data_IF_155552415980
#
_entry.id   IF_155552415980
#
_cell.length_a   1.000
_cell.length_b   1.000
_cell.length_c   1.000
_cell.angle_alpha   90.00
_cell.angle_beta   90.00
_cell.angle_gamma   90.00
#
_symmetry.space_group_name_H-M   'P 1'
#
loop_
_entity.id
_entity.type
_entity.pdbx_description
1 polymer ?
#
# COMPACT_ATOMS: atom_id res chain seq x y z
N UNK A 1 9.51 22.98 -6.05
CA UNK A 1 8.29 22.90 -4.36
C UNK A 1 9.27 22.54 -3.57
N UNK A 2 8.58 23.32 -1.90
CA UNK A 2 9.19 23.56 -1.20
C UNK A 2 9.72 22.49 -0.59
N UNK A 3 11.15 21.91 0.07
CA UNK A 3 11.01 20.15 0.26
C UNK A 3 10.04 19.64 1.32
N UNK A 4 9.54 18.32 1.13
CA UNK A 4 8.12 17.30 1.01
C UNK A 4 7.10 18.24 1.67
N UNK A 5 6.91 18.74 0.74
CA UNK A 5 5.51 19.51 0.18
C UNK A 5 5.09 19.01 -1.33
N UNK A 6 3.59 18.65 -1.66
CA UNK A 6 3.19 18.33 -2.39
C UNK A 6 2.01 19.62 -3.09
N UNK A 7 2.25 20.50 -3.19
CA UNK A 7 1.03 21.75 -3.20
C UNK A 7 1.03 22.33 -1.91
N UNK A 8 -0.21 21.97 -1.27
CA UNK A 8 -0.44 22.62 -0.01
C UNK A 8 -0.74 21.28 0.78
N UNK A 9 0.01 20.05 0.67
CA UNK A 9 -0.21 18.82 1.08
C UNK A 9 0.93 18.25 1.93
N UNK A 10 1.76 17.25 2.44
CA UNK A 10 2.82 16.97 3.01
C UNK A 10 3.62 17.80 4.60
N UNK A 11 4.54 17.93 4.47
CA UNK A 11 4.86 18.44 5.49
C UNK A 11 5.96 17.45 6.27
N UNK A 12 6.00 17.94 8.05
CA UNK A 12 6.71 17.73 8.99
C UNK A 12 6.09 17.99 10.19
N UNK A 13 4.40 17.58 10.41
CA UNK A 13 3.87 17.86 11.59
C UNK A 13 3.82 17.16 12.91
N UNK A 14 4.97 16.94 13.46
CA UNK A 14 5.61 15.98 14.77
C UNK A 14 5.64 16.86 15.87
N UNK A 15 5.53 16.52 17.09
CA UNK A 15 5.92 16.80 18.25
C UNK A 15 7.82 17.00 17.90
N UNK A 16 8.26 17.90 19.13
CA UNK A 16 9.42 18.33 19.61
C UNK A 16 10.39 16.84 19.94
N UNK A 17 9.74 15.86 20.60
CA UNK A 17 10.55 14.59 20.85
C UNK A 17 10.43 13.92 19.57
N UNK A 18 10.01 13.27 18.18
CA UNK A 18 10.45 13.00 17.30
C UNK A 18 11.00 14.10 16.49
N UNK A 19 11.14 15.21 16.49
CA UNK A 19 11.41 15.76 15.11
C UNK A 19 13.30 15.28 14.98
N UNK A 20 14.13 15.39 15.62
CA UNK A 20 15.06 14.99 16.16
C UNK A 20 15.65 13.57 15.15
N UNK A 21 14.70 12.67 15.07
CA UNK A 21 14.55 11.09 14.22
C UNK A 21 14.21 11.20 13.03
N UNK A 22 13.24 12.63 12.99
CA UNK A 22 12.60 12.75 11.39
C UNK A 22 13.65 13.40 10.91
N UNK A 23 14.49 14.11 11.36
CA UNK A 23 15.35 14.95 10.79
C UNK A 23 16.63 14.18 10.43
N UNK A 24 16.80 12.91 11.22
CA UNK A 24 17.97 12.32 11.13
C UNK A 24 17.41 10.93 10.12
N UNK A 25 16.74 10.66 9.44
CA UNK A 25 16.19 10.19 9.31
C UNK A 25 16.13 10.96 7.83
N UNK A 26 15.94 11.91 7.44
CA UNK A 26 16.03 13.07 6.03
C UNK A 26 17.10 12.84 5.65
N UNK A 27 18.41 13.55 6.54
CA UNK A 27 19.72 13.07 6.22
C UNK A 27 20.34 12.49 5.75
N UNK A 28 19.96 10.79 6.39
CA UNK A 28 20.47 10.02 6.19
C UNK A 28 19.62 9.47 4.78
N UNK A 29 18.52 10.05 4.11
CA UNK A 29 18.03 9.05 3.25
C UNK A 29 18.64 10.08 2.23
N UNK A 30 18.74 11.48 2.60
CA UNK A 30 19.59 12.49 1.32
C UNK A 30 20.37 11.70 0.81
N UNK A 31 21.65 11.33 2.05
CA UNK A 31 22.55 10.48 1.97
C UNK A 31 22.66 9.21 1.26
N UNK A 32 22.08 8.54 1.37
CA UNK A 32 22.21 7.00 0.62
C UNK A 32 21.17 7.15 -0.66
N UNK A 33 20.21 7.26 -0.69
CA UNK A 33 19.19 7.37 -1.80
C UNK A 33 20.31 7.18 -3.13
N UNK A 34 21.04 8.07 -2.92
CA UNK A 34 22.06 8.23 -4.21
C UNK A 34 23.67 7.29 -4.23
N UNK A 35 23.67 7.02 -3.09
CA UNK A 35 24.82 5.81 -2.93
C UNK A 35 25.30 4.74 -3.55
N UNK A 36 25.96 4.21 -4.68
CA UNK A 36 26.14 3.37 -5.12
C UNK A 36 26.06 1.98 -4.90
N UNK A 37 26.73 2.07 -3.44
CA UNK A 37 26.64 0.73 -2.98
C UNK A 37 25.76 0.40 -2.21
N UNK A 38 24.66 1.36 -1.88
CA UNK A 38 23.09 1.06 -1.25
C UNK A 38 22.27 0.86 -2.58
N UNK A 39 22.65 1.20 -3.58
CA UNK A 39 21.74 1.17 -5.05
C UNK A 39 22.33 -0.25 -5.33
N UNK A 40 23.11 -0.87 -5.37
CA UNK A 40 23.73 -2.56 -5.72
C UNK A 40 23.20 -2.88 -4.56
N UNK A 41 23.08 -2.71 -3.48
CA UNK A 41 22.76 -3.98 -2.44
C UNK A 41 21.44 -3.90 -2.63
N UNK A 42 20.58 -2.98 -2.40
CA UNK A 42 18.87 -2.90 -2.67
C UNK A 42 18.58 -3.32 -4.40
N UNK A 43 19.10 -3.42 -5.04
CA UNK A 43 19.14 -3.98 -6.38
C UNK A 43 19.49 -5.40 -6.44
N UNK A 44 20.49 -6.30 -5.81
CA UNK A 44 20.72 -7.55 -5.04
C UNK A 44 19.54 -7.82 -4.76
N UNK A 45 19.34 -7.65 -3.23
CA UNK A 45 17.96 -7.90 -2.43
C UNK A 45 16.21 -8.12 -3.30
N UNK A 46 16.43 -6.91 -4.40
CA UNK A 46 15.25 -7.13 -4.93
C UNK A 46 15.05 -8.47 -6.22
N UNK A 47 16.04 -8.26 -6.95
CA UNK A 47 16.62 -9.74 -7.42
C UNK A 47 16.59 -11.16 -6.91
N UNK A 48 17.59 -11.15 -6.09
CA UNK A 48 17.98 -12.54 -5.46
C UNK A 48 16.81 -13.00 -4.27
N UNK A 49 16.03 -11.77 -3.53
CA UNK A 49 15.38 -12.23 -1.90
C UNK A 49 14.30 -12.25 -2.63
N UNK A 50 13.44 -10.41 -3.22
CA UNK A 50 12.21 -10.24 -3.45
C UNK A 50 11.64 -10.73 -4.70
N UNK A 51 11.96 -11.88 -5.26
CA UNK A 51 12.00 -12.23 -6.90
C UNK A 51 11.66 -11.28 -7.67
N UNK A 52 12.49 -10.07 -8.20
CA UNK A 52 11.76 -9.44 -9.17
C UNK A 52 12.78 -9.63 -10.29
N UNK A 53 12.18 -8.96 -11.30
CA UNK A 53 11.24 -8.10 -11.32
C UNK A 53 9.66 -8.87 -11.49
N UNK A 54 8.56 -8.53 -11.09
CA UNK A 54 7.71 -8.86 -11.12
C UNK A 54 7.14 -8.87 -12.50
N UNK A 55 6.31 -9.97 -13.37
CA UNK A 55 5.68 -9.77 -14.86
C UNK A 55 4.93 -9.15 -15.16
N UNK A 56 5.02 -8.53 -16.23
CA UNK A 56 3.11 -8.51 -16.24
C UNK A 56 2.40 -9.72 -16.88
N UNK A 57 1.31 -10.00 -16.69
CA UNK A 57 0.61 -11.13 -17.37
C UNK A 57 -0.17 -10.71 -18.10
N UNK A 58 -0.28 -11.35 -19.40
CA UNK A 58 -1.68 -10.82 -20.06
C UNK A 58 -3.19 -11.70 -19.99
N UNK A 59 -4.16 -11.08 -19.19
CA UNK A 59 -5.38 -11.91 -18.69
C UNK A 59 -6.27 -11.83 -19.81
N UNK A 60 -5.83 -12.85 -20.66
CA UNK A 60 -6.44 -13.15 -21.73
C UNK A 60 -7.86 -13.41 -21.87
N UNK A 61 -8.46 -14.31 -20.89
CA UNK A 61 -9.57 -14.63 -20.91
C UNK A 61 -10.45 -13.30 -20.06
N UNK A 62 -10.06 -12.79 -19.32
CA UNK A 62 -10.35 -11.84 -18.60
C UNK A 62 -10.86 -10.50 -19.89
N UNK A 63 -10.12 -10.16 -20.99
CA UNK A 63 -9.72 -9.22 -21.91
C UNK A 63 -11.07 -9.69 -22.87
N UNK A 64 -10.99 -11.08 -23.63
CA UNK A 64 -11.89 -11.94 -23.84
C UNK A 64 -13.53 -11.64 -23.60
N UNK A 65 -13.65 -11.95 -22.38
CA UNK A 65 -14.77 -12.37 -21.31
C UNK A 65 -15.79 -10.64 -21.70
N UNK A 66 -14.86 -9.79 -20.52
CA UNK A 66 -15.12 -8.28 -20.55
C UNK A 66 -15.23 -7.55 -21.93
N UNK A 67 -14.81 -7.94 -23.10
CA UNK A 67 -14.83 -7.31 -24.65
C UNK A 67 -14.57 -6.34 -24.87
N UNK A 68 -13.37 -5.44 -24.11
CA UNK A 68 -13.50 -3.85 -24.09
C UNK A 68 -11.48 -4.07 -24.51
N UNK A 69 -10.58 -3.40 -24.15
CA UNK A 69 -9.69 -2.99 -23.56
C UNK A 69 -8.80 -4.59 -23.49
N UNK A 70 -7.59 -4.38 -23.97
CA UNK A 70 -6.37 -5.02 -23.17
C UNK A 70 -6.12 -5.28 -21.78
N UNK A 71 -6.64 -6.18 -21.29
CA UNK A 71 -5.57 -6.35 -20.30
C UNK A 71 -4.84 -7.08 -19.42
N UNK A 72 -3.92 -6.14 -18.51
CA UNK A 72 -2.17 -6.95 -18.26
C UNK A 72 -2.54 -6.44 -16.67
N UNK A 73 -1.82 -7.83 -15.79
CA UNK A 73 -2.20 -7.56 -14.22
C UNK A 73 -0.39 -7.57 -13.64
N UNK A 74 -0.08 -6.71 -13.28
CA UNK A 74 1.44 -6.54 -12.33
C UNK A 74 1.05 -7.19 -11.43
N UNK A 75 2.20 -8.31 -11.50
CA UNK A 75 2.02 -9.59 -10.58
C UNK A 75 2.78 -9.47 -9.13
N UNK A 76 2.41 -7.92 -8.65
CA UNK A 76 2.95 -7.77 -7.23
C UNK A 76 2.89 -9.39 -5.72
N UNK A 77 1.59 -10.02 -6.34
CA UNK A 77 1.62 -11.04 -5.85
C UNK A 77 2.41 -12.49 -5.57
N UNK A 78 3.18 -12.58 -6.68
CA UNK A 78 4.27 -13.53 -6.83
C UNK A 78 5.66 -12.89 -5.95
N UNK A 79 5.48 -11.79 -5.69
CA UNK A 79 6.52 -11.17 -4.77
C UNK A 79 6.85 -12.30 -3.99
N UNK A 80 8.31 -12.49 -2.89
CA UNK A 80 8.62 -12.54 -1.52
C UNK A 80 7.51 -12.15 -0.37
N UNK A 81 6.77 -13.06 -0.07
CA UNK A 81 5.98 -12.58 1.27
C UNK A 81 4.42 -12.06 0.71
N UNK A 82 4.40 -12.29 -0.61
CA UNK A 82 2.97 -12.34 -1.49
C UNK A 82 2.58 -11.20 -1.59
N UNK A 83 3.48 -10.03 -1.46
CA UNK A 83 2.77 -8.31 -1.89
C UNK A 83 3.64 -7.19 -2.05
N UNK A 84 3.45 -6.51 -2.82
CA UNK A 84 3.90 -5.35 -2.81
C UNK A 84 4.90 -4.76 -1.49
N UNK A 85 4.51 -5.01 -0.53
CA UNK A 85 5.02 -4.47 0.75
C UNK A 85 6.65 -4.81 0.79
N UNK A 86 7.22 -5.82 0.90
CA UNK A 86 8.49 -6.31 0.35
C UNK A 86 9.78 -5.21 -0.46
N UNK A 87 8.97 -4.58 -1.25
CA UNK A 87 9.82 -3.73 -2.02
C UNK A 87 10.23 -2.11 -0.88
N UNK A 88 9.12 -2.20 -0.31
CA UNK A 88 9.33 -0.50 0.61
C UNK A 88 10.46 -1.25 1.67
N UNK A 89 9.83 -1.88 2.49
CA UNK A 89 10.47 -2.61 3.60
C UNK A 89 12.13 -2.88 3.43
N UNK A 90 12.56 -3.86 2.41
CA UNK A 90 13.67 -4.13 1.71
C UNK A 90 14.71 -3.07 2.04
N UNK A 91 14.21 -1.74 1.28
CA UNK A 91 14.64 -0.31 1.24
C UNK A 91 14.86 0.52 2.41
N UNK A 92 13.76 0.55 3.37
CA UNK A 92 13.39 1.46 4.37
C UNK A 92 14.56 0.22 5.62
N UNK A 93 14.61 -0.80 5.55
CA UNK A 93 15.39 -2.06 6.81
C UNK A 93 16.95 -1.57 6.16
N UNK A 94 17.35 -1.54 4.84
CA UNK A 94 18.79 -1.60 4.51
C UNK A 94 19.11 -0.14 5.12
N UNK A 95 18.44 0.69 4.58
CA UNK A 95 19.14 2.09 5.17
C UNK A 95 18.59 2.06 6.82
N UNK A 96 17.85 1.97 7.89
CA UNK A 96 17.90 1.54 9.05
C UNK A 96 19.37 0.92 9.70
N UNK A 97 20.24 0.22 9.08
CA UNK A 97 21.15 -0.82 9.15
C UNK A 97 22.25 0.60 9.10
N UNK A 98 22.30 1.27 7.59
CA UNK A 98 23.10 1.96 6.73
C UNK A 98 23.28 3.33 8.75
N UNK A 99 21.86 3.90 8.70
CA UNK A 99 22.18 4.43 10.15
C UNK A 99 22.33 4.11 11.35
N UNK A 100 23.02 2.62 11.17
CA UNK A 100 22.97 1.95 12.76
C UNK A 100 22.60 1.68 13.29
N UNK A 101 20.57 1.55 13.25
CA UNK A 101 19.62 1.25 14.18
C UNK A 101 19.68 -0.27 14.38
N UNK A 102 19.65 -0.40 15.31
CA UNK A 102 19.65 -2.34 15.72
C UNK A 102 18.28 -2.98 15.75
N UNK A 103 16.95 -1.78 15.66
CA UNK A 103 15.66 -1.94 16.50
C UNK A 103 14.84 -1.71 15.45
N UNK A 104 13.80 -2.39 15.19
CA UNK A 104 12.86 -2.15 14.09
C UNK A 104 11.20 -1.85 14.80
N UNK A 105 10.78 -0.63 14.56
CA UNK A 105 9.15 -1.24 14.59
C UNK A 105 8.24 -0.67 13.15
N UNK A 106 6.88 -1.64 13.44
CA UNK A 106 6.36 -1.28 12.40
C UNK A 106 4.71 -1.54 12.67
N UNK A 107 4.01 -0.38 12.23
CA UNK A 107 2.46 -0.68 12.34
C UNK A 107 2.06 -1.95 11.25
N UNK A 108 0.84 -2.32 11.37
CA UNK A 108 -0.07 -3.25 10.40
C UNK A 108 -1.59 -3.42 10.80
N UNK A 109 -2.62 -3.57 9.47
CA UNK A 109 -3.53 -3.89 9.01
C UNK A 109 -3.74 -5.38 9.16
N UNK A 110 -3.67 -5.09 7.85
CA UNK A 110 -3.86 -6.83 7.05
C UNK A 110 -2.61 -8.13 7.55
N UNK A 111 -1.72 -7.57 8.41
CA UNK A 111 -0.68 -8.11 8.57
C UNK A 111 0.78 -8.05 7.51
N UNK A 112 0.05 -7.83 6.02
CA UNK A 112 0.86 -7.91 5.09
C UNK A 112 2.23 -7.17 5.40
N UNK A 113 2.31 -6.08 5.97
CA UNK A 113 3.58 -5.01 6.02
C UNK A 113 3.84 -5.88 7.55
N UNK A 114 3.29 -6.04 8.32
CA UNK A 114 4.26 -6.94 9.70
C UNK A 114 4.99 -7.22 9.45
N UNK A 115 4.41 -8.76 8.14
CA UNK A 115 5.26 -9.89 7.69
C UNK A 115 6.11 -9.40 6.95
N UNK A 116 6.22 -8.44 5.91
CA UNK A 116 7.52 -8.26 5.38
C UNK A 116 8.65 -7.57 6.12
N UNK A 117 8.01 -6.66 7.64
CA UNK A 117 8.64 -6.47 8.34
C UNK A 117 9.48 -7.36 8.85
N UNK A 118 8.83 -8.32 9.53
CA UNK A 118 9.41 -9.01 10.16
C UNK A 118 10.27 -10.03 9.66
N UNK A 119 10.16 -10.31 8.34
CA UNK A 119 10.73 -11.17 7.36
C UNK A 119 12.29 -10.49 6.93
N UNK A 120 12.24 -9.51 6.78
CA UNK A 120 13.84 -7.98 6.48
C UNK A 120 14.29 -7.95 7.71
N UNK A 121 13.79 -7.89 8.77
CA UNK A 121 14.67 -7.83 10.10
C UNK A 121 15.28 -8.90 10.73
N UNK A 122 14.19 -10.41 10.27
CA UNK A 122 15.07 -11.48 10.65
C UNK A 122 16.09 -11.75 9.52
N UNK A 123 16.21 -11.47 8.18
CA UNK A 123 17.18 -11.25 7.14
C UNK A 123 18.18 -10.97 7.27
N UNK A 124 18.02 -9.53 8.32
CA UNK A 124 19.42 -8.24 8.38
C UNK A 124 19.63 -8.42 10.20
N UNK A 125 19.16 -9.51 11.02
CA UNK A 125 19.52 -9.92 12.02
C UNK A 125 19.20 -8.69 12.69
N UNK A 126 17.87 -7.68 13.05
CA UNK A 126 17.24 -7.10 13.74
C UNK A 126 16.40 -7.04 14.52
N UNK A 127 16.23 -6.99 16.11
CA UNK A 127 14.84 -6.75 16.52
C UNK A 127 13.43 -5.79 16.06
N UNK A 128 12.47 -7.12 15.69
CA UNK A 128 11.65 -6.39 15.39
C UNK A 128 10.55 -6.46 16.30
N UNK A 129 9.53 -5.61 16.92
CA UNK A 129 8.12 -5.31 17.30
C UNK A 129 7.13 -4.74 15.80
N UNK A 130 5.87 -5.37 16.00
CA UNK A 130 4.98 -4.92 14.93
C UNK A 130 3.74 -4.89 15.77
N UNK A 131 3.27 -3.51 16.06
CA UNK A 131 2.15 -3.24 16.40
C UNK A 131 0.53 -3.84 15.24
N UNK A 132 -0.04 -4.18 15.91
CA UNK A 132 -1.59 -4.40 15.23
C UNK A 132 -2.37 -4.73 16.03
N UNK A 133 -3.46 -3.42 15.95
CA UNK A 133 -4.75 -3.37 15.90
C UNK A 133 -5.62 -4.73 17.05
N UNK A 134 -6.04 -4.53 17.86
CA UNK A 134 -6.35 -5.89 18.94
C UNK A 134 -7.55 -6.94 17.69
N UNK A 135 -8.72 -6.05 17.14
CA UNK A 135 -9.12 -6.47 15.64
C UNK A 135 -8.70 -7.08 14.80
N UNK A 136 -7.69 -6.55 14.03
CA UNK A 136 -7.15 -6.89 13.57
C UNK A 136 -6.04 -8.15 13.30
N UNK A 137 -5.80 -8.43 14.55
CA UNK A 137 -4.87 -9.25 15.11
C UNK A 137 -5.72 -10.75 14.86
N UNK A 138 -7.43 -10.92 15.73
CA UNK A 138 -8.50 -11.74 15.62
C UNK A 138 -8.52 -11.95 14.06
N UNK A 139 -9.13 -11.06 13.10
CA UNK A 139 -8.85 -11.24 11.83
C UNK A 139 -8.25 -12.18 10.76
N UNK A 140 -6.67 -11.35 11.41
CA UNK A 140 -5.42 -11.75 10.67
C UNK A 140 -4.64 -13.07 11.59
N UNK A 141 -5.11 -13.65 12.18
CA UNK A 141 -4.20 -15.24 12.93
C UNK A 141 -2.96 -15.57 12.28
N UNK A 142 -3.33 -15.95 11.13
CA UNK A 142 -1.91 -16.54 10.51
C UNK A 142 -1.12 -15.11 9.91
N UNK A 143 -1.55 -14.67 10.13
CA UNK A 143 -0.34 -13.40 9.58
C UNK A 143 0.54 -13.31 11.64
N UNK A 144 -0.13 -13.05 12.31
CA UNK A 144 0.50 -12.80 13.13
C UNK A 144 1.43 -13.82 13.13
N UNK A 145 1.16 -15.65 13.37
CA UNK A 145 1.83 -16.71 13.65
C UNK A 145 2.33 -16.33 12.30
N UNK A 146 2.86 -15.83 11.60
CA UNK A 146 3.79 -15.65 10.25
C UNK A 146 5.28 -14.78 11.25
N UNK A 147 4.46 -13.85 11.96
CA UNK A 147 5.30 -12.82 12.05
C UNK A 147 5.81 -13.22 13.32
N UNK A 148 5.44 -13.95 14.10
CA UNK A 148 6.12 -14.41 15.69
C UNK A 148 7.15 -15.77 14.94
N UNK A 149 6.67 -16.36 14.31
CA UNK A 149 7.35 -17.32 13.50
C UNK A 149 8.91 -16.82 13.23
N UNK A 150 8.98 -15.49 12.60
CA UNK A 150 9.94 -14.74 11.68
C UNK A 150 10.89 -14.53 12.77
N UNK A 151 10.34 -14.49 14.14
CA UNK A 151 11.09 -13.89 15.39
C UNK A 151 11.13 -12.08 16.05
N UNK A 152 9.66 -11.61 15.44
CA UNK A 152 8.67 -10.57 15.72
C UNK A 152 8.40 -10.69 16.84
N UNK A 153 7.98 -9.96 17.81
CA UNK A 153 6.89 -9.55 18.66
C UNK A 153 5.70 -8.65 18.54
N UNK A 154 4.34 -9.44 18.46
CA UNK A 154 3.37 -9.04 17.69
C UNK A 154 2.71 -8.25 18.78
N UNK A 155 2.43 -7.17 19.29
CA UNK A 155 1.57 -6.28 20.02
C UNK A 155 0.57 -5.97 19.60
N UNK A 156 -0.65 -6.52 20.44
CA UNK A 156 -1.76 -6.06 20.14
C UNK A 156 -2.46 -4.42 20.79
N UNK A 157 -3.20 -3.71 19.79
CA UNK A 157 -3.44 -2.87 20.41
C UNK A 157 -4.91 -2.38 20.58
N UNK A 158 -5.27 -2.22 21.79
CA UNK A 158 -6.44 -2.50 21.95
C UNK A 158 -7.25 -0.87 22.32
N UNK A 159 -6.72 0.34 21.98
CA UNK A 159 -7.16 1.65 22.31
C UNK A 159 -7.79 2.02 20.92
N UNK A 160 -8.88 2.95 21.22
CA UNK A 160 -9.98 3.50 20.03
C UNK A 160 -10.46 2.53 19.10
N UNK A 161 -10.11 2.11 18.09
CA UNK A 161 -11.46 1.35 17.34
C UNK A 161 -10.51 -0.36 17.41
N UNK A 162 -9.12 -0.41 18.20
CA UNK A 162 -8.17 -1.58 17.95
C UNK A 162 -8.01 -1.94 16.37
N UNK A 163 -8.05 -0.77 15.34
CA UNK A 163 -7.36 -0.95 13.66
C UNK A 163 -6.55 -0.63 13.79
N UNK A 164 -6.00 -0.59 12.33
CA UNK A 164 -4.57 0.11 11.74
C UNK A 164 -4.77 1.44 12.35
N UNK A 165 -5.49 2.57 11.89
CA UNK A 165 -5.01 3.55 12.77
C UNK A 165 -4.34 3.49 14.29
N UNK A 166 -4.82 2.78 14.91
CA UNK A 166 -4.96 2.52 16.09
C UNK A 166 -3.31 2.11 16.43
N UNK A 167 -2.94 1.35 15.45
CA UNK A 167 -2.00 0.90 15.45
C UNK A 167 -0.32 1.59 15.27
N UNK A 168 -0.96 3.11 13.91
CA UNK A 168 -0.10 3.87 14.28
C UNK A 168 0.60 4.87 14.73
N UNK A 169 -0.48 5.09 15.62
CA UNK A 169 -0.82 6.16 16.99
C UNK A 169 0.15 5.74 17.93
N UNK A 170 -0.23 3.63 18.34
CA UNK A 170 0.42 3.39 19.58
C UNK A 170 2.49 3.30 18.85
N UNK A 171 2.46 3.01 17.39
CA UNK A 171 4.36 2.73 16.99
C UNK A 171 5.12 4.60 17.03
N UNK A 172 3.93 5.41 16.59
CA UNK A 172 4.34 7.11 16.87
C UNK A 172 5.13 6.98 18.29
N UNK A 173 3.67 6.82 19.22
CA UNK A 173 3.74 6.81 20.92
C UNK A 173 5.39 6.25 21.11
N UNK A 174 5.47 4.84 21.02
CA UNK A 174 6.43 3.80 21.26
C UNK A 174 7.75 4.40 20.71
N UNK A 175 7.90 4.90 19.55
CA UNK A 175 8.65 5.43 19.06
C UNK A 175 9.74 6.62 19.83
N UNK A 176 8.72 7.26 20.51
CA UNK A 176 9.34 8.28 21.14
C UNK A 176 10.16 7.54 22.72
N UNK A 177 10.49 6.28 22.95
CA UNK A 177 10.72 5.81 24.07
C UNK A 177 12.30 5.79 23.61
N UNK A 178 12.41 5.41 22.43
CA UNK A 178 13.77 4.52 22.07
C UNK A 178 14.02 5.28 20.68
N UNK A 179 14.08 6.48 20.32
CA UNK A 179 14.46 7.03 18.78
C UNK A 179 15.84 6.80 18.79
N UNK A 180 16.86 6.49 19.69
CA UNK A 180 18.18 6.50 19.70
C UNK A 180 18.62 5.01 18.73
N UNK A 181 18.11 4.11 18.76
CA UNK A 181 18.03 2.48 18.28
C UNK A 181 17.23 2.12 17.39
N UNK A 182 16.19 2.82 17.44
CA UNK A 182 14.83 2.31 16.93
C UNK A 182 14.68 3.35 15.45
N UNK A 183 14.79 2.15 14.78
CA UNK A 183 14.04 3.07 12.99
C UNK A 183 12.16 2.42 12.97
N UNK A 184 11.73 3.73 12.87
CA UNK A 184 9.88 3.23 12.34
C UNK A 184 9.95 2.75 11.10
N UNK A 185 9.33 1.73 10.78
CA UNK A 185 9.78 1.21 9.22
C UNK A 185 7.76 1.39 8.82
N UNK A 186 7.68 3.07 8.24
CA UNK A 186 6.27 3.22 7.70
C UNK A 186 5.80 2.21 6.71
N UNK A 187 5.02 1.97 6.54
CA UNK A 187 4.46 0.85 5.78
C UNK A 187 3.58 1.27 4.42
N UNK A 188 2.48 2.48 4.03
CA UNK A 188 2.71 3.34 3.11
C UNK A 188 3.23 4.73 2.85
N UNK A 189 2.79 5.52 2.16
CA UNK A 189 3.02 7.33 1.48
C UNK A 189 2.70 7.57 2.14
N UNK A 190 2.63 7.77 3.51
CA UNK A 190 2.05 8.70 4.79
C UNK A 190 3.09 9.04 5.43
N UNK A 191 2.16 10.18 6.47
CA UNK A 191 3.33 10.34 7.50
C UNK A 191 4.23 11.45 7.22
N UNK A 192 4.80 11.57 8.79
CA UNK A 192 5.74 13.16 8.17
C UNK A 192 6.72 13.05 6.88
N UNK A 193 6.67 14.11 5.95
CA UNK A 193 8.26 13.96 5.40
C UNK A 193 9.20 13.59 6.30
N UNK A 194 10.18 12.69 5.59
CA UNK A 194 10.58 12.40 4.69
C UNK A 194 9.91 10.91 4.13
N UNK A 195 9.15 10.40 4.55
CA UNK A 195 8.20 9.42 4.69
C UNK A 195 7.46 8.58 3.33
N UNK A 196 6.65 9.60 3.21
CA UNK A 196 5.77 9.95 1.83
C UNK A 196 6.89 9.40 0.91
N UNK A 197 7.89 9.89 0.43
CA UNK A 197 9.18 10.01 -0.45
C UNK A 197 9.94 8.94 -0.43
N UNK A 198 10.26 8.54 0.26
CA UNK A 198 11.11 7.07 1.05
C UNK A 198 10.26 6.10 0.29
N UNK A 199 9.00 5.96 0.52
CA UNK A 199 8.00 4.84 0.51
C UNK A 199 7.88 4.70 -0.98
N UNK A 200 7.32 5.97 -1.55
CA UNK A 200 7.64 6.18 -2.94
C UNK A 200 8.59 5.55 -3.66
N UNK A 201 9.77 6.43 -3.26
CA UNK A 201 11.06 5.85 -4.24
C UNK A 201 11.26 4.45 -4.20
N UNK A 202 11.39 3.84 -2.78
CA UNK A 202 11.14 1.82 -2.96
C UNK A 202 9.83 1.73 -3.38
N UNK A 203 8.84 2.01 -3.86
CA UNK A 203 8.15 1.20 -4.73
C UNK A 203 8.16 1.78 -6.23
N UNK A 204 8.85 2.49 -6.66
CA UNK A 204 8.36 2.86 -8.08
C UNK A 204 9.28 1.89 -8.96
N UNK A 205 9.92 1.31 -8.22
CA UNK A 205 10.38 0.12 -9.29
C UNK A 205 9.43 -1.08 -9.80
N UNK A 206 7.83 -0.69 -9.17
CA UNK A 206 6.47 -1.24 -9.71
C UNK A 206 6.62 -0.62 -11.32
N UNK A 207 6.45 0.75 -11.32
CA UNK A 207 6.31 1.85 -12.54
C UNK A 207 6.97 1.24 -13.69
N UNK A 208 8.53 1.49 -13.31
CA UNK A 208 10.00 1.36 -14.09
C UNK A 208 9.95 0.00 -14.67
N UNK A 209 9.26 -1.27 -13.54
CA UNK A 209 9.20 -2.38 -14.40
C UNK A 209 8.01 -2.29 -15.62
N UNK A 210 7.01 -1.87 -15.21
CA UNK A 210 5.60 -2.11 -16.07
C UNK A 210 6.32 -0.93 -17.42
N UNK A 211 6.86 0.37 -17.55
CA UNK A 211 7.18 0.76 -18.48
C UNK A 211 8.19 -0.39 -19.68
N UNK A 212 9.14 -0.47 -18.94
CA UNK A 212 10.03 -1.93 -19.92
C UNK A 212 9.44 -2.90 -20.07
N UNK A 213 8.35 -3.62 -19.37
CA UNK A 213 7.91 -4.54 -19.90
C UNK A 213 6.62 -4.32 -21.06
N UNK A 214 6.14 -3.05 -20.86
CA UNK A 214 4.73 -2.66 -21.94
C UNK A 214 5.86 -2.04 -23.07
N UNK A 215 6.90 -1.51 -23.28
CA UNK A 215 7.70 -1.42 -24.36
C UNK A 215 7.91 -2.52 -25.16
N UNK A 216 8.37 -3.31 -24.38
CA UNK A 216 8.77 -5.15 -24.46
C UNK A 216 7.81 -5.56 -25.54
N UNK A 217 6.23 -5.68 -24.75
CA UNK A 217 5.11 -6.20 -25.38
C UNK A 217 4.53 -5.57 -26.13
N UNK A 218 4.40 -4.92 -26.26
CA UNK A 218 3.72 -4.03 -26.59
C UNK A 218 4.10 -2.44 -27.81
N UNK A 219 5.27 -2.25 -27.51
CA UNK A 219 5.83 -1.67 -28.06
C UNK A 219 5.21 0.11 -28.39
N UNK A 220 4.57 0.35 -27.00
CA UNK A 220 4.22 1.64 -26.34
C UNK A 220 3.29 1.58 -24.71
N UNK A 221 3.51 2.65 -24.50
CA UNK A 221 3.29 2.90 -22.81
C UNK A 221 1.48 2.42 -22.95
N UNK A 222 0.70 1.78 -21.91
CA UNK A 222 -0.67 1.73 -21.53
C UNK A 222 -1.70 2.91 -21.65
N UNK A 223 -2.56 3.06 -21.86
CA UNK A 223 -3.32 3.70 -21.52
C UNK A 223 -4.09 4.18 -20.47
N UNK A 224 -4.37 3.25 -19.82
CA UNK A 224 -4.96 3.48 -18.25
C UNK A 224 -3.98 2.43 -17.26
N UNK A 225 -3.40 3.00 -16.00
CA UNK A 225 -3.11 1.87 -15.21
C UNK A 225 -4.60 1.84 -13.60
N UNK A 226 -4.70 0.84 -13.42
CA UNK A 226 -5.29 1.02 -11.92
C UNK A 226 -5.02 0.10 -11.14
N UNK A 227 -5.07 0.68 -9.86
CA UNK A 227 -4.36 0.26 -8.39
C UNK A 227 -5.74 0.69 -7.17
N UNK A 228 -5.46 -0.22 -5.98
CA UNK A 228 -6.45 -0.10 -5.02
C UNK A 228 -5.63 1.20 -4.08
N UNK A 229 -6.11 2.18 -3.24
CA UNK A 229 -5.96 2.80 -2.38
C UNK A 229 -6.24 2.86 -1.22
N UNK A 230 -5.62 2.48 -0.02
CA UNK A 230 -5.99 3.19 1.39
C UNK A 230 -4.38 4.26 1.34
N UNK A 231 -3.71 4.00 2.17
CA UNK A 231 -2.28 4.72 2.41
C UNK A 231 -1.80 5.07 1.00
N UNK A 232 -1.78 4.29 -0.05
CA UNK A 232 -1.84 4.44 -1.51
C UNK A 232 -0.31 4.24 -1.96
N UNK A 233 0.51 3.57 -0.99
CA UNK A 233 2.12 3.28 -1.43
C UNK A 233 1.96 2.08 -3.15
N UNK A 234 1.32 0.86 -3.07
CA UNK A 234 1.03 0.60 -4.08
C UNK A 234 0.77 1.66 -5.89
N UNK A 235 -0.27 2.02 -5.66
CA UNK A 235 -0.85 3.04 -6.26
C UNK A 235 0.54 4.03 -6.77
N UNK A 236 1.17 4.72 -5.95
CA UNK A 236 1.81 5.74 -5.88
C UNK A 236 3.19 5.03 -6.78
N UNK A 237 3.91 3.77 -6.33
CA UNK A 237 4.90 3.35 -6.86
C UNK A 237 4.33 2.96 -8.21
N UNK A 238 3.10 2.54 -8.61
CA UNK A 238 2.75 2.66 -10.23
C UNK A 238 2.38 3.58 -11.04
N UNK A 239 2.28 4.67 -10.06
CA UNK A 239 1.52 5.95 -11.03
C UNK A 239 3.01 6.76 -11.12
N UNK A 240 3.74 7.04 -9.86
CA UNK A 240 5.02 7.94 -10.03
C UNK A 240 5.88 8.30 -11.67
N UNK A 241 6.39 7.03 -11.96
CA UNK A 241 6.91 6.92 -13.28
C UNK A 241 6.00 7.54 -14.37
N UNK A 242 5.13 7.08 -14.45
CA UNK A 242 3.85 8.22 -15.30
C UNK A 242 3.11 9.40 -15.26
N UNK A 243 3.73 10.12 -14.24
CA UNK A 243 3.04 11.16 -13.83
C UNK A 243 3.07 12.07 -15.15
N UNK A 244 4.05 12.11 -15.76
CA UNK A 244 4.17 13.24 -16.96
C UNK A 244 3.95 12.73 -18.43
N UNK A 245 4.05 11.13 -18.63
CA UNK A 245 2.98 10.78 -19.45
C UNK A 245 1.19 10.71 -19.36
N UNK A 246 0.97 12.19 -20.09
CA UNK A 246 -0.72 12.84 -19.82
C UNK A 246 -1.75 12.08 -20.32
N UNK A 247 -0.93 11.12 -21.36
CA UNK A 247 -1.92 10.26 -22.23
C UNK A 247 -2.36 9.10 -21.37
N UNK A 248 -0.91 8.74 -20.33
CA UNK A 248 -1.77 8.08 -19.48
C UNK A 248 -2.80 8.30 -18.04
N UNK A 249 -4.07 7.88 -18.17
CA UNK A 249 -4.61 7.85 -17.14
C UNK A 249 -4.29 7.04 -15.87
N UNK A 250 -4.44 7.60 -14.75
CA UNK A 250 -3.98 7.04 -13.77
C UNK A 250 -5.16 7.48 -12.85
N UNK A 251 -5.44 6.06 -12.18
CA UNK A 251 -7.05 5.79 -11.41
C UNK A 251 -6.72 4.69 -10.04
N UNK A 252 -6.77 5.35 -8.71
CA UNK A 252 -7.30 5.16 -7.40
C UNK A 252 -8.33 4.49 -7.03
N UNK A 253 -8.31 2.89 -6.73
CA UNK A 253 -9.85 2.50 -6.43
C UNK A 253 -9.83 2.42 -4.96
N UNK A 254 -10.88 3.31 -4.31
CA UNK A 254 -11.05 3.29 -2.73
C UNK A 254 -11.79 1.88 -2.33
N UNK A 255 -11.57 2.22 -0.95
CA UNK A 255 -12.86 0.93 -0.95
C UNK A 255 -13.82 2.02 -0.06
N UNK A 256 -15.09 1.96 -0.64
CA UNK A 256 -16.85 2.45 -0.03
C UNK A 256 -17.06 1.32 0.49
N UNK A 257 -16.77 -0.03 1.27
CA UNK A 257 -17.16 -0.16 2.32
C UNK A 257 -18.89 -0.91 1.42
N UNK A 258 -19.89 -0.31 2.63
CA UNK A 258 -21.06 -0.41 2.23
C UNK A 258 -21.73 0.92 1.74
N UNK A 259 -20.96 1.54 1.03
CA UNK A 259 -21.08 2.83 -0.28
C UNK A 259 -20.91 4.02 0.40
N UNK A 260 -20.42 4.63 -0.40
CA UNK A 260 -19.72 6.26 -0.40
C UNK A 260 -20.94 6.92 0.47
N UNK A 261 -21.91 7.01 0.91
CA UNK A 261 -22.71 7.40 1.03
C UNK A 261 -23.64 6.93 2.57
N UNK A 262 -22.57 5.31 3.00
CA UNK A 262 -22.83 4.89 4.54
C UNK A 262 -21.41 5.49 4.86
N UNK A 263 -21.94 5.41 6.72
CA UNK A 263 -21.20 5.87 7.23
C UNK A 263 -19.67 4.83 7.60
N UNK A 264 -19.96 3.75 7.19
CA UNK A 264 -19.20 2.15 6.96
C UNK A 264 -18.63 2.34 5.36
N UNK A 265 -17.56 3.07 5.61
CA UNK A 265 -16.64 3.49 4.22
C UNK A 265 -15.52 3.89 4.61
N UNK A 266 -14.20 3.69 3.87
CA UNK A 266 -13.09 4.03 4.22
C UNK A 266 -12.68 4.84 2.28
N UNK A 267 -13.47 5.66 2.00
CA UNK A 267 -13.28 6.44 0.57
C UNK A 267 -12.92 7.96 0.82
N UNK A 268 -11.83 7.76 1.36
CA UNK A 268 -10.92 9.21 1.30
C UNK A 268 -11.33 10.45 0.62
N UNK A 269 -10.82 10.02 -0.63
CA UNK A 269 -11.34 11.08 -1.96
C UNK A 269 -12.40 11.19 -2.19
N UNK A 270 -13.55 10.45 -1.78
CA UNK A 270 -14.81 11.02 -1.93
C UNK A 270 -15.37 11.91 -0.94
N UNK A 271 -14.77 11.42 0.05
CA UNK A 271 -15.40 12.14 1.47
C UNK A 271 -14.75 13.01 2.85
N UNK A 272 -13.24 13.01 2.60
CA UNK A 272 -12.42 13.37 3.27
C UNK A 272 -12.57 15.11 2.91
N UNK A 273 -12.00 15.48 4.12
CA UNK A 273 -11.45 16.72 4.20
C UNK A 273 -10.29 17.08 4.51
N UNK A 274 -9.79 18.26 4.31
CA UNK A 274 -8.24 18.66 4.32
C UNK A 274 -8.13 19.09 5.56
N UNK A 275 -6.84 18.40 6.28
CA UNK A 275 -5.97 18.20 7.82
C UNK A 275 -5.50 18.17 7.97
N UNK A 276 -4.70 18.18 9.09
CA UNK A 276 -3.49 17.11 10.02
C UNK A 276 -3.16 15.66 10.35
N UNK A 277 -2.74 14.98 10.12
CA UNK A 277 -2.80 13.56 11.02
C UNK A 277 -1.77 12.61 10.63
N UNK A 278 -1.35 12.41 11.22
CA UNK A 278 0.07 11.22 11.19
C UNK A 278 1.20 11.92 11.06
N UNK A 279 1.09 13.13 11.25
CA UNK A 279 2.55 13.71 11.17
C UNK A 279 2.07 14.65 9.51
N UNK A 280 1.36 14.48 9.02
CA UNK A 280 1.27 15.52 7.34
C UNK A 280 -0.14 15.72 7.38
N UNK A 281 -0.01 16.59 6.64
CA UNK A 281 -1.08 17.42 5.65
C UNK A 281 -1.51 16.99 4.65
N UNK A 282 -3.10 16.00 4.40
CA UNK A 282 -3.59 15.38 3.61
C UNK A 282 -4.92 15.29 3.96
N UNK A 283 -5.58 14.89 3.28
CA UNK A 283 -7.34 14.17 3.31
C UNK A 283 -7.09 13.01 4.16
N UNK A 284 -8.44 13.57 4.92
CA UNK A 284 -8.95 12.32 5.97
C UNK A 284 -10.19 12.67 5.84
N UNK A 285 -10.98 11.24 6.37
CA UNK A 285 -12.39 11.15 6.96
C UNK A 285 -12.54 11.73 8.45
N UNK A 286 -13.27 12.52 8.70
CA UNK A 286 -13.38 13.62 9.61
C UNK A 286 -15.13 13.18 9.89
N UNK A 287 -15.31 13.25 11.41
CA UNK A 287 -16.58 13.33 11.98
C UNK A 287 -16.80 15.42 12.00
N UNK A 288 -17.89 15.53 12.43
CA UNK A 288 -18.44 17.42 12.95
C UNK A 288 -17.35 18.01 13.75
N UNK A 289 -16.86 17.09 14.56
CA UNK A 289 -16.08 17.80 15.77
C UNK A 289 -14.25 17.51 14.99
N UNK A 290 -14.01 17.42 13.26
CA UNK A 290 -12.66 17.43 12.92
C UNK A 290 -12.01 16.57 13.31
N UNK A 291 -12.43 15.54 14.01
CA UNK A 291 -11.70 14.30 14.80
C UNK A 291 -11.60 13.06 13.82
N UNK A 292 -10.70 11.94 13.12
CA UNK A 292 -10.54 11.40 12.70
C UNK A 292 -11.86 10.56 12.73
N UNK A 293 -12.96 9.79 11.64
CA UNK A 293 -13.41 9.62 12.09
C UNK A 293 -13.61 7.92 12.10
N UNK A 294 -14.28 7.11 12.54
CA UNK A 294 -13.92 5.84 12.44
C UNK A 294 -14.42 5.35 10.93
N UNK A 295 -13.65 4.10 10.42
CA UNK A 295 -13.42 3.94 8.93
C UNK A 295 -14.10 2.26 9.05
N UNK A 296 -14.36 2.10 7.76
CA UNK A 296 -15.26 0.50 7.69
C UNK A 296 -14.75 -0.12 6.02
N UNK A 297 -14.16 -1.18 5.96
CA UNK A 297 -13.77 -2.18 5.01
C UNK A 297 -14.23 -3.16 5.06
N UNK A 298 -14.47 -4.34 4.54
CA UNK A 298 -13.92 -6.19 4.19
C UNK A 298 -12.90 -6.28 4.22
N UNK A 299 -11.33 -5.47 3.68
CA UNK A 299 -10.13 -5.07 3.18
C UNK A 299 -9.68 -4.32 4.34
N UNK A 300 -8.71 -4.83 5.72
CA UNK A 300 -8.16 -4.37 6.77
C UNK A 300 -7.33 -3.88 6.17
N UNK A 301 -6.48 -3.57 4.79
CA UNK A 301 -4.93 -3.01 4.22
C UNK A 301 -5.94 -1.29 3.84
N UNK A 302 -7.10 -2.22 3.55
CA UNK A 302 -7.74 -0.51 2.81
C UNK A 302 -8.54 0.26 3.83
N UNK A 303 -8.61 -0.40 5.51
CA UNK A 303 -9.65 0.40 6.27
C UNK A 303 -8.68 1.18 6.96
N UNK A 304 -8.20 2.56 6.35
CA UNK A 304 -7.64 3.71 6.71
C UNK A 304 -8.04 5.11 6.65
N UNK A 305 -8.34 5.74 7.38
CA UNK A 305 -9.17 7.13 7.12
C UNK A 305 -8.62 8.26 6.54
N UNK A 306 -7.14 7.79 5.91
CA UNK A 306 -7.02 9.17 5.34
C UNK A 306 -5.77 8.57 3.76
N UNK A 307 -5.26 9.49 3.49
CA UNK A 307 -4.41 9.08 1.89
C UNK A 307 -3.18 10.35 2.08
N UNK A 308 -2.24 9.41 1.15
CA UNK A 308 -0.99 9.68 0.96
C UNK A 308 -1.11 11.26 0.43
N UNK A 309 0.10 12.18 0.86
CA UNK A 309 -0.09 13.72 0.30
C UNK A 309 -0.08 13.89 -0.89
N UNK A 310 0.71 12.74 -1.56
CA UNK A 310 1.22 12.89 -3.20
C UNK A 310 0.10 12.89 -3.89
N UNK A 311 -0.75 11.59 -3.68
CA UNK A 311 -2.37 11.49 -3.91
C UNK A 311 -3.41 12.43 -3.85
N UNK A 312 -2.89 13.35 -3.12
CA UNK A 312 -4.33 13.96 -2.75
C UNK A 312 -3.68 15.35 -3.77
N UNK A 313 -2.30 15.41 -3.59
CA UNK A 313 -1.61 16.51 -4.72
C UNK A 313 -2.09 16.46 -6.65
N UNK A 314 -2.10 14.85 -6.51
CA UNK A 314 -2.32 14.38 -7.95
C UNK A 314 -4.22 14.38 -8.10
N UNK A 315 -4.88 14.30 -7.19
CA UNK A 315 -6.43 15.12 -7.57
C UNK A 315 -6.53 15.90 -7.39
N UNK A 316 -5.67 16.72 -7.10
CA UNK A 316 -5.92 18.17 -6.82
C UNK A 316 -5.63 18.71 -8.30
N UNK A 317 -4.51 18.45 -8.71
CA UNK A 317 -4.03 19.15 -9.97
C UNK A 317 -4.80 18.32 -11.18
N UNK A 318 -6.15 17.49 -11.02
CA UNK A 318 -6.51 16.53 -12.09
C UNK A 318 -5.57 15.45 -13.08
N UNK A 319 -4.63 14.92 -12.18
CA UNK A 319 -3.36 14.19 -12.87
C UNK A 319 -3.63 12.88 -12.46
N UNK A 320 -4.53 12.29 -11.44
CA UNK A 320 -5.02 11.19 -10.94
C UNK A 320 -6.98 11.20 -10.68
N UNK A 321 -7.58 9.95 -11.37
CA UNK A 321 -8.49 9.97 -11.13
C UNK A 321 -8.97 9.44 -9.32
N UNK A 322 -9.43 9.47 -8.68
CA UNK A 322 -10.04 8.24 -7.69
C UNK A 322 -11.14 7.72 -7.03
N UNK A 323 -11.80 6.69 -7.76
CA UNK A 323 -13.22 6.11 -7.89
C UNK A 323 -13.39 4.99 -6.47
N UNK A 324 -14.78 4.87 -5.94
CA UNK A 324 -15.04 3.75 -5.06
C UNK A 324 -15.64 2.68 -5.85
N UNK A 325 -15.12 1.26 -4.67
CA UNK A 325 -15.78 -0.38 -4.79
C UNK A 325 -16.21 -0.18 -3.58
N UNK A 326 -16.84 -0.64 -3.69
CA UNK A 326 -18.31 -1.18 -2.63
C UNK A 326 -17.56 -2.77 -2.18
N UNK A 327 -17.56 -3.38 -0.77
CA UNK A 327 -17.00 -4.82 -0.56
C UNK A 327 -17.65 -5.54 -1.30
N UNK A 328 -19.26 -5.72 -1.92
CA UNK A 328 -19.59 -6.68 -2.36
C UNK A 328 -18.84 -6.32 -3.79
N UNK A 329 -18.87 -5.48 -4.54
CA UNK A 329 -17.79 -5.45 -6.02
C UNK A 329 -16.51 -6.06 -5.87
N UNK A 330 -15.90 -5.87 -5.20
CA UNK A 330 -14.35 -6.05 -4.42
C UNK A 330 -14.54 -7.85 -4.53
N UNK A 331 -15.50 -8.67 -3.62
CA UNK A 331 -15.96 -9.60 -3.68
C UNK A 331 -16.38 -10.68 -5.15
N UNK A 332 -16.84 -9.63 -5.37
CA UNK A 332 -17.24 -10.49 -6.67
C UNK A 332 -16.27 -10.32 -7.46
N UNK A 333 -15.49 -9.35 -7.53
CA UNK A 333 -14.31 -9.71 -8.37
C UNK A 333 -12.89 -10.25 -8.08
N UNK A 334 -12.92 -10.52 -6.68
CA UNK A 334 -12.11 -11.40 -6.12
C UNK A 334 -12.39 -12.69 -6.74
N UNK A 335 -13.85 -12.97 -6.62
CA UNK A 335 -14.84 -14.29 -7.01
C UNK A 335 -14.23 -14.49 -8.95
N UNK A 336 -14.35 -13.17 -9.26
CA UNK A 336 -14.33 -13.25 -10.71
C UNK A 336 -12.67 -13.80 -11.53
N UNK A 337 -12.21 -12.61 -11.02
CA UNK A 337 -10.21 -13.41 -11.36
C UNK A 337 -9.86 -14.83 -10.94
N UNK A 338 -10.45 -15.26 -9.64
CA UNK A 338 -9.80 -16.26 -9.30
C UNK A 338 -10.87 -17.05 -10.35
N UNK A 339 -11.72 -17.30 -10.76
CA UNK A 339 -12.34 -18.35 -11.43
C UNK A 339 -11.97 -18.61 -13.46
N UNK A 340 -11.85 -17.11 -13.36
CA UNK A 340 -11.42 -16.57 -14.76
C UNK A 340 -10.06 -16.86 -15.51
N UNK A 341 -9.10 -15.98 -14.29
CA UNK A 341 -7.64 -16.17 -14.77
C UNK A 341 -6.58 -17.34 -13.83
N UNK A 342 -7.79 -18.09 -12.68
CA UNK A 342 -6.87 -18.94 -11.64
C UNK A 342 -5.81 -17.63 -10.59
N UNK A 343 -6.33 -16.94 -10.51
CA UNK A 343 -5.43 -16.08 -9.59
C UNK A 343 -6.42 -15.24 -8.59
N UNK A 344 -5.70 -15.91 -7.56
CA UNK A 344 -6.80 -15.70 -5.89
C UNK A 344 -5.74 -14.20 -5.67
N UNK A 345 -6.61 -13.10 -6.11
CA UNK A 345 -5.82 -11.55 -5.49
C UNK A 345 -6.13 -11.51 -4.42
N UNK A 346 -5.40 -10.66 -3.37
CA UNK A 346 -5.63 -10.11 -2.23
C UNK A 346 -6.99 -8.99 -2.47
N UNK A 347 -7.60 -8.95 -0.90
CA UNK A 347 -9.16 -8.08 -1.37
C UNK A 347 -9.21 -7.02 -1.70
N UNK A 348 -7.74 -6.16 -1.34
CA UNK A 348 -7.23 -4.96 -1.44
C UNK A 348 -7.25 -4.68 -3.55
N UNK A 349 -6.59 -5.86 -3.62
CA UNK A 349 -6.65 -5.74 -5.44
C UNK A 349 -7.50 -5.92 -5.93
N UNK A 350 -9.21 -6.66 -5.61
CA UNK A 350 -9.93 -6.92 -5.92
C UNK A 350 -10.87 -5.76 -6.29
N UNK A 351 -10.75 -4.58 -5.47
CA UNK A 351 -11.19 -2.91 -5.47
C UNK A 351 -10.96 -2.88 -6.88
N UNK A 352 -9.81 -2.68 -7.10
CA UNK A 352 -9.01 -2.28 -9.00
C UNK A 352 -9.39 -3.51 -9.70
N UNK A 353 -9.59 -4.02 -9.12
CA UNK A 353 -10.03 -5.35 -10.41
C UNK A 353 -11.74 -5.09 -10.18
N UNK A 354 -12.70 -4.80 -9.71
CA UNK A 354 -13.75 -4.27 -9.74
C UNK A 354 -13.70 -3.06 -10.74
N UNK A 355 -13.09 -1.64 -10.21
CA UNK A 355 -13.34 -0.79 -11.39
C UNK A 355 -12.91 -1.26 -12.35
N UNK A 356 -11.87 -1.93 -12.87
CA UNK A 356 -11.55 -2.20 -14.07
C UNK A 356 -12.32 -3.50 -14.99
N UNK A 357 -12.92 -4.05 -14.08
CA UNK A 357 -15.07 -4.98 -15.16
C UNK A 357 -15.59 -3.96 -15.37
N UNK A 358 -15.72 -2.68 -14.42
CA UNK A 358 -16.73 -1.84 -14.71
C UNK A 358 -15.98 -1.00 -16.59
N UNK A 359 -14.86 -0.38 -16.30
CA UNK A 359 -14.20 0.56 -16.95
C UNK A 359 -13.72 -0.86 -18.36
N UNK A 360 -13.27 -1.69 -17.63
CA UNK A 360 -12.87 -2.15 -19.75
C UNK A 360 -13.77 -2.43 -20.57
N UNK A 361 -15.04 -3.04 -20.69
CA UNK A 361 -15.99 -2.82 -21.57
C UNK A 361 -15.75 -1.98 -22.63
N UNK A 362 -15.94 -0.59 -21.85
CA UNK A 362 -16.65 0.94 -22.09
C UNK A 362 -15.01 1.55 -23.17
N UNK A 363 -14.21 0.66 -23.05
CA UNK A 363 -12.59 1.51 -23.84
C UNK A 363 -12.55 0.40 -25.33
N UNK A 364 -11.99 1.23 -26.38
CA UNK A 364 -11.97 0.98 -27.17
C UNK A 364 -10.45 -0.64 -27.56
N UNK A 365 -10.51 -1.64 -28.12
CA UNK A 365 -9.91 -2.84 -27.91
C UNK A 365 -8.60 -2.43 -28.39
N UNK A 366 -7.87 -1.46 -28.68
CA UNK A 366 -6.48 -1.27 -29.11
C UNK A 366 -6.33 -0.45 -27.72
N UNK A 367 -7.12 -0.31 -26.89
CA UNK A 367 -6.93 0.25 -25.43
C UNK A 367 -5.71 -1.08 -25.01
N UNK A 368 -5.07 -0.83 -23.91
CA UNK A 368 -4.33 -1.14 -22.83
C UNK A 368 -4.42 -0.65 -21.28
N UNK A 369 -5.04 -1.68 -20.59
CA UNK A 369 -5.43 -1.22 -19.30
C UNK A 369 -4.19 -2.13 -18.31
N UNK A 370 -3.38 -1.83 -17.54
CA UNK A 370 -2.70 -2.31 -16.56
C UNK A 370 -3.42 -2.51 -14.99
N UNK A 371 -3.48 -3.33 -14.65
CA UNK A 371 -3.78 -3.66 -13.07
C UNK A 371 -3.21 -3.81 -11.77
N UNK A 372 -2.42 -3.45 -10.86
CA UNK A 372 -1.82 -3.78 -9.90
C UNK A 372 -2.45 -4.64 -8.63
N UNK A 373 -2.05 -6.18 -9.30
CA UNK A 373 -2.54 -7.19 -8.27
C UNK A 373 -1.43 -6.94 -7.14
N UNK A 374 -1.60 -5.83 -6.28
CA UNK A 374 -0.84 -5.77 -5.00
C UNK A 374 -0.36 -6.62 -4.12
N UNK A 375 -1.22 -7.74 -3.75
CA UNK A 375 -0.80 -8.99 -2.74
C UNK A 375 -2.10 -10.06 -3.18
N UNK A 376 -1.47 -11.23 -2.93
CA UNK A 376 -2.09 -12.20 -2.84
C UNK A 376 -3.31 -12.33 -1.92
N UNK A 377 -4.27 -13.33 -2.48
CA UNK A 377 -5.43 -13.43 -1.60
C UNK A 377 -5.56 -14.64 -0.45
N UNK A 378 -4.22 -15.36 -0.10
CA UNK A 378 -4.27 -17.30 0.43
C UNK A 378 -4.62 -16.29 1.89
N UNK A 379 -4.36 -15.15 2.41
CA UNK A 379 -5.04 -14.73 4.07
C UNK A 379 -6.38 -14.22 3.95
N UNK A 380 -6.84 -13.98 2.35
CA UNK A 380 -8.47 -13.53 2.92
C UNK A 380 -9.15 -14.79 2.57
N UNK A 381 -9.12 -15.93 2.10
CA UNK A 381 -10.31 -17.06 1.70
C UNK A 381 -11.13 -17.23 2.66
N UNK A 382 -10.70 -16.86 4.11
CA UNK A 382 -11.61 -17.39 5.38
C UNK A 382 -12.58 -16.19 5.52
N UNK A 383 -12.58 -14.83 5.49
CA UNK A 383 -12.68 -13.78 5.50
C UNK A 383 -13.71 -13.55 3.94
N UNK A 384 -13.73 -14.11 3.35
CA UNK A 384 -14.38 -14.24 1.72
C UNK A 384 -14.98 -15.61 2.30
N UNK A 385 -15.00 -16.65 2.40
CA UNK A 385 -15.72 -17.29 3.02
C UNK A 385 -17.11 -17.28 3.82
N UNK A 386 -16.93 -16.22 4.96
CA UNK A 386 -17.79 -15.84 6.34
C UNK A 386 -18.36 -14.99 5.68
N UNK A 387 -17.97 -14.41 4.23
CA UNK A 387 -18.93 -12.99 3.68
C UNK A 387 -19.98 -13.90 2.78
N UNK A 388 -19.53 -14.69 2.41
CA UNK A 388 -20.15 -15.70 1.46
C UNK A 388 -21.41 -16.70 1.91
N UNK A 389 -21.51 -16.44 3.69
CA UNK A 389 -21.98 -17.64 4.02
C UNK A 389 -21.86 -19.04 4.04
N UNK A 390 -19.98 -19.14 3.77
CA UNK A 390 -19.71 -20.16 3.68
C UNK A 390 -18.78 -20.83 5.10
N UNK A 391 -19.47 -22.13 5.45
CA UNK A 391 -18.48 -22.62 6.63
C UNK A 391 -17.71 -23.38 6.42
N UNK A 392 -16.31 -23.02 6.72
CA UNK A 392 -15.39 -23.51 6.29
C UNK A 392 -14.96 -24.53 7.00
N UNK A 393 -15.37 -25.72 7.15
CA UNK A 393 -15.29 -26.96 7.89
C UNK A 393 -13.51 -26.89 8.53
N UNK A 394 -13.46 -26.60 9.07
CA UNK A 394 -11.85 -27.02 10.03
C UNK A 394 -11.38 -29.00 10.18
#
# INVERSE_FOLDING_TARGET
MTKGRYGIHGGQYMPETLMNAVLELEAAYEKFKNDPEFKAELARLYREYANRPSLLYYAEKMTKDLGGCKIYLKREDLNHTGAHKINNVLGQILLAQKMGKKRVIAETGAGQHGVATATVAALMNMECVVYMGKEDCERQALNVFRMELLGAKVVPVSSGTGTLKDAVNEALRVWTERVEDTYYVLGSVMGPHPYPEIVRDFQTIIGEEIKAQMLEKEGRLPDVLVACVGGGSNAMGMFYDFIEDKDVRLIGVEAAGLGVDNPKNAATMANGKLGIFHGMKSYFLQDEYGQIAPVYSISAGLDYPGIGPEHAYLHDIGRAEYVPATDKEAVDAFNYLSKTEGIIPAIESAHAVAYAMKLAPTLPKDKIMVINISGRGDKDVAAIARYMGVDLHE
#
